data_IF_767493412000
#
_entry.id   IF_767493412000
#
_cell.length_a   1.000
_cell.length_b   1.000
_cell.length_c   1.000
_cell.angle_alpha   90.00
_cell.angle_beta   90.00
_cell.angle_gamma   90.00
#
_symmetry.space_group_name_H-M   'P 1'
#
loop_
_entity.id
_entity.type
_entity.pdbx_description
1 polymer ?
#
# COMPACT_ATOMS: atom_id res chain seq x y z
N UNK A 1 55.37 -59.02 -12.48
CA UNK A 1 54.25 -59.10 -12.83
C UNK A 1 53.68 -58.33 -12.53
N UNK A 2 53.20 -57.22 -13.70
CA UNK A 2 52.12 -55.80 -14.00
C UNK A 2 52.32 -54.24 -12.84
N UNK A 3 53.01 -53.47 -13.72
CA UNK A 3 52.38 -52.62 -14.77
C UNK A 3 51.32 -51.56 -14.75
N UNK A 4 51.39 -50.20 -14.50
CA UNK A 4 50.70 -49.13 -14.85
C UNK A 4 49.13 -49.00 -14.95
N UNK A 5 48.38 -48.37 -14.38
CA UNK A 5 48.27 -46.95 -15.15
C UNK A 5 47.05 -46.12 -13.94
N UNK A 6 46.99 -44.83 -14.71
CA UNK A 6 45.79 -43.74 -14.22
C UNK A 6 44.90 -43.92 -14.65
N UNK A 7 43.75 -43.94 -13.99
CA UNK A 7 42.79 -43.08 -14.53
C UNK A 7 41.53 -41.74 -13.50
N UNK A 8 41.49 -41.03 -14.20
CA UNK A 8 39.72 -40.12 -13.79
C UNK A 8 39.01 -40.40 -13.96
N UNK A 9 38.07 -40.00 -12.77
CA UNK A 9 36.37 -39.99 -12.78
C UNK A 9 36.06 -39.31 -11.41
N UNK A 10 35.95 -37.88 -12.32
CA UNK A 10 34.89 -36.99 -12.36
C UNK A 10 33.51 -37.52 -11.67
N UNK A 11 32.83 -36.40 -10.81
CA UNK A 11 31.50 -35.84 -10.37
C UNK A 11 30.70 -36.95 -9.91
N UNK A 12 30.68 -36.30 -8.27
CA UNK A 12 29.17 -35.51 -8.06
C UNK A 12 29.33 -34.74 -7.28
N UNK A 13 29.10 -33.37 -7.37
CA UNK A 13 29.16 -32.25 -6.66
C UNK A 13 27.39 -32.62 -6.28
N UNK A 14 26.89 -32.81 -5.17
CA UNK A 14 25.33 -32.61 -4.81
C UNK A 14 24.76 -31.09 -4.81
N UNK A 15 23.63 -31.24 -5.59
CA UNK A 15 22.93 -30.13 -5.85
C UNK A 15 22.87 -29.38 -4.78
N UNK A 16 23.28 -27.77 -4.43
CA UNK A 16 22.71 -26.85 -3.48
C UNK A 16 21.60 -27.02 -4.05
N UNK A 17 20.45 -27.09 -3.10
CA UNK A 17 18.97 -26.71 -3.26
C UNK A 17 19.30 -25.68 -2.08
N UNK A 18 19.67 -24.27 -3.42
CA UNK A 18 19.47 -23.13 -3.29
C UNK A 18 18.54 -22.37 -4.22
N UNK A 19 17.50 -23.02 -4.82
CA UNK A 19 16.29 -22.23 -5.70
C UNK A 19 15.32 -21.42 -4.57
N UNK A 20 15.56 -20.67 -4.04
CA UNK A 20 14.67 -19.83 -3.19
C UNK A 20 13.98 -18.75 -4.69
N UNK A 21 12.70 -18.78 -4.51
CA UNK A 21 11.77 -17.05 -5.60
C UNK A 21 12.17 -16.59 -6.77
N UNK A 22 13.64 -16.62 -6.56
CA UNK A 22 14.34 -15.94 -8.00
C UNK A 22 13.92 -15.92 -9.31
N UNK A 23 13.59 -17.83 -9.07
CA UNK A 23 13.03 -18.66 -10.47
C UNK A 23 11.84 -17.88 -10.87
N UNK A 24 10.83 -17.03 -10.11
CA UNK A 24 9.30 -16.93 -10.34
C UNK A 24 8.74 -15.86 -11.03
N UNK A 25 9.80 -14.77 -10.82
CA UNK A 25 9.55 -13.59 -11.38
C UNK A 25 10.38 -12.92 -12.69
N UNK A 26 10.41 -13.50 -13.55
CA UNK A 26 10.65 -13.13 -15.19
C UNK A 26 9.95 -11.82 -15.21
N UNK A 27 10.89 -10.70 -14.59
CA UNK A 27 10.18 -9.16 -15.59
C UNK A 27 10.75 -9.28 -17.09
N UNK A 28 10.26 -8.76 -17.96
CA UNK A 28 10.34 -8.97 -19.35
C UNK A 28 11.89 -7.85 -19.66
N UNK A 29 12.86 -8.21 -19.95
CA UNK A 29 13.58 -7.75 -20.41
C UNK A 29 13.58 -6.06 -20.90
N UNK A 30 14.21 -5.29 -20.44
CA UNK A 30 14.52 -3.69 -20.97
C UNK A 30 15.80 -3.31 -21.17
N UNK A 31 15.87 -3.05 -22.84
CA UNK A 31 16.89 -3.26 -23.12
C UNK A 31 18.34 -2.28 -22.57
N UNK A 32 19.46 -3.46 -23.07
CA UNK A 32 20.82 -3.22 -23.47
C UNK A 32 21.14 -2.16 -24.03
N UNK A 33 21.20 -0.99 -23.09
CA UNK A 33 21.69 0.28 -23.88
C UNK A 33 23.15 0.80 -24.07
N UNK A 34 24.39 -0.06 -25.16
CA UNK A 34 24.89 0.26 -25.02
C UNK A 34 25.84 1.99 -25.24
N UNK A 35 26.81 1.73 -23.54
CA UNK A 35 27.43 3.05 -23.73
C UNK A 35 28.14 4.20 -24.77
N UNK A 36 28.48 5.57 -23.82
CA UNK A 36 29.43 6.37 -24.80
C UNK A 36 29.73 7.16 -22.71
N UNK A 37 30.97 7.11 -22.69
CA UNK A 37 31.26 7.69 -21.77
C UNK A 37 32.07 9.24 -21.68
N UNK A 38 31.23 10.13 -20.66
CA UNK A 38 30.70 11.66 -20.88
C UNK A 38 30.25 12.35 -19.80
N UNK A 39 31.02 12.63 -18.81
CA UNK A 39 30.50 13.25 -17.63
C UNK A 39 30.44 13.09 -16.20
N UNK A 40 31.13 13.12 -14.93
CA UNK A 40 30.48 12.68 -14.03
C UNK A 40 29.22 13.42 -13.65
N UNK A 41 28.31 13.05 -14.16
CA UNK A 41 26.23 13.55 -14.16
C UNK A 41 26.29 12.34 -13.33
N UNK A 42 25.75 12.58 -11.60
CA UNK A 42 25.48 11.50 -11.00
C UNK A 42 23.64 10.87 -11.35
N UNK A 43 24.08 9.70 -11.79
CA UNK A 43 23.17 9.07 -12.38
C UNK A 43 21.20 9.93 -11.89
N UNK A 44 20.43 9.67 -12.31
CA UNK A 44 19.06 10.45 -12.46
C UNK A 44 18.62 9.33 -10.99
N UNK A 45 18.33 10.36 -10.32
CA UNK A 45 17.72 9.36 -9.03
C UNK A 45 16.65 8.26 -9.57
N UNK A 46 16.75 7.11 -8.66
CA UNK A 46 15.85 5.65 -9.15
C UNK A 46 14.94 5.33 -7.80
N UNK A 47 14.14 4.35 -8.08
CA UNK A 47 13.13 4.02 -7.42
C UNK A 47 13.69 2.36 -7.50
N UNK A 48 15.11 2.25 -6.38
CA UNK A 48 15.05 0.47 -5.80
C UNK A 48 13.78 -0.71 -5.27
N UNK A 49 14.04 -1.39 -6.20
CA UNK A 49 12.82 -2.63 -5.65
C UNK A 49 13.75 -3.09 -4.36
N UNK A 50 13.33 -3.24 -3.07
CA UNK A 50 14.26 -3.92 -2.18
C UNK A 50 13.04 -5.11 -1.35
N UNK A 51 13.38 -6.42 -1.55
CA UNK A 51 13.22 -7.29 -0.85
C UNK A 51 13.26 -7.58 0.68
N UNK A 52 12.64 -7.46 1.14
CA UNK A 52 12.92 -7.33 2.69
C UNK A 52 12.25 -8.90 3.27
N UNK A 53 12.53 -9.52 3.83
CA UNK A 53 12.84 -10.81 4.31
C UNK A 53 13.21 -10.81 5.43
N UNK A 54 12.00 -11.50 6.60
CA UNK A 54 12.16 -11.91 7.83
C UNK A 54 11.84 -13.39 7.83
N UNK A 55 12.72 -14.28 8.86
CA UNK A 55 11.96 -15.88 9.16
C UNK A 55 11.78 -16.21 10.37
N UNK A 56 10.65 -16.52 11.06
CA UNK A 56 10.32 -16.57 11.83
C UNK A 56 10.47 -18.76 12.23
N UNK A 57 11.34 -19.18 12.69
CA UNK A 57 11.52 -20.08 12.74
C UNK A 57 10.17 -21.02 13.54
N UNK A 58 10.03 -22.21 12.63
CA UNK A 58 8.94 -23.25 12.94
C UNK A 58 7.46 -22.30 13.05
N UNK A 59 7.41 -20.94 12.04
CA UNK A 59 6.29 -19.86 11.44
C UNK A 59 6.33 -19.99 10.23
N UNK A 60 7.28 -19.06 9.02
CA UNK A 60 7.29 -19.56 8.03
C UNK A 60 8.19 -18.04 8.20
N UNK A 61 8.04 -17.85 6.71
CA UNK A 61 8.64 -16.13 6.21
C UNK A 61 7.86 -15.45 5.45
N UNK A 62 8.15 -13.95 6.38
CA UNK A 62 7.58 -13.04 6.12
C UNK A 62 8.34 -11.84 5.02
N UNK A 63 7.19 -11.48 3.82
CA UNK A 63 8.23 -11.41 3.10
C UNK A 63 7.58 -9.55 2.58
N UNK A 64 8.46 -8.62 2.09
CA UNK A 64 8.18 -7.07 2.13
C UNK A 64 8.50 -6.72 0.90
N UNK A 65 8.09 -6.35 -0.53
CA UNK A 65 8.35 -5.26 -1.43
C UNK A 65 8.01 -4.43 -1.26
N UNK A 66 9.09 -3.31 -1.25
CA UNK A 66 9.10 -1.97 -1.18
C UNK A 66 9.79 -1.15 -2.23
N UNK A 67 8.90 -0.40 -3.15
CA UNK A 67 10.21 1.01 -3.80
C UNK A 67 10.44 1.59 -2.68
N UNK A 68 11.89 1.98 -3.35
CA UNK A 68 12.83 3.07 -2.18
C UNK A 68 13.40 4.07 -3.12
N UNK A 69 13.57 5.34 -2.41
CA UNK A 69 14.16 6.47 -3.75
C UNK A 69 15.72 6.00 -2.84
N UNK A 70 16.22 6.09 -4.09
CA UNK A 70 17.43 5.71 -4.21
C UNK A 70 18.87 7.07 -3.21
N UNK A 71 18.24 8.01 -2.76
CA UNK A 71 18.49 8.80 -2.32
C UNK A 71 17.96 8.65 -1.04
N UNK A 72 17.08 8.06 -0.22
CA UNK A 72 16.72 8.00 1.02
C UNK A 72 18.23 7.60 1.79
N UNK A 73 18.40 7.87 3.22
CA UNK A 73 19.09 7.86 4.00
C UNK A 73 18.73 6.50 4.88
N UNK A 74 20.35 5.94 5.06
CA UNK A 74 19.90 4.36 5.67
C UNK A 74 19.43 4.42 6.59
N UNK A 75 18.78 5.74 7.72
CA UNK A 75 18.27 5.79 8.76
C UNK A 75 16.81 5.42 7.75
N UNK A 76 16.33 6.29 7.38
CA UNK A 76 14.75 6.61 6.46
C UNK A 76 14.53 5.02 5.70
N UNK A 77 15.39 4.43 5.12
CA UNK A 77 15.31 2.90 4.39
C UNK A 77 14.97 2.06 5.90
N UNK A 78 15.73 2.02 6.94
CA UNK A 78 15.24 1.59 7.75
C UNK A 78 13.82 1.34 8.39
N UNK A 79 13.33 2.96 8.63
CA UNK A 79 12.16 2.74 9.03
C UNK A 79 11.02 2.86 8.06
N UNK A 80 11.45 2.70 6.87
CA UNK A 80 10.27 2.11 5.57
C UNK A 80 10.42 0.91 5.81
N UNK A 81 11.35 -0.12 5.73
CA UNK A 81 11.23 -1.52 6.04
C UNK A 81 10.24 -1.97 7.70
N UNK A 82 11.15 -1.26 8.64
CA UNK A 82 10.16 -1.32 9.89
C UNK A 82 8.56 -1.22 9.75
N UNK A 83 8.27 -0.28 9.29
CA UNK A 83 7.12 0.51 8.96
C UNK A 83 6.38 -0.75 8.17
N UNK A 84 7.17 -1.25 7.30
CA UNK A 84 6.05 -2.14 6.40
C UNK A 84 6.41 -3.64 6.97
N UNK A 85 7.12 -3.81 8.08
CA UNK A 85 6.41 -5.08 9.56
C UNK A 85 6.11 -4.60 10.44
N UNK A 86 4.92 -3.45 10.71
CA UNK A 86 4.62 -3.21 11.53
C UNK A 86 5.15 -3.08 12.90
N UNK A 87 6.45 -2.43 12.67
CA UNK A 87 7.39 -2.89 13.67
C UNK A 87 6.73 -1.76 14.79
N UNK A 88 7.04 -2.08 16.60
CA UNK A 88 6.51 -1.09 17.30
C UNK A 88 7.85 0.13 17.42
N UNK A 89 7.14 1.55 17.38
CA UNK A 89 7.96 2.49 17.23
C UNK A 89 8.43 3.38 15.89
N UNK A 90 8.28 2.29 15.06
CA UNK A 90 8.89 2.54 13.66
C UNK A 90 8.85 4.20 13.12
N UNK A 91 7.24 4.33 13.66
CA UNK A 91 7.36 5.36 13.23
C UNK A 91 7.43 7.17 13.49
N UNK A 92 7.78 7.09 14.53
CA UNK A 92 8.53 7.91 15.60
C UNK A 92 10.37 7.51 15.55
N UNK A 93 10.67 6.52 15.30
CA UNK A 93 12.08 6.00 15.06
C UNK A 93 13.10 7.71 14.91
N UNK A 94 12.57 8.54 13.73
CA UNK A 94 13.15 9.92 13.12
C UNK A 94 13.48 10.98 13.78
N UNK A 95 12.27 11.17 14.90
CA UNK A 95 11.45 12.19 15.75
C UNK A 95 12.35 12.81 16.46
N UNK A 96 14.10 11.88 16.58
CA UNK A 96 14.70 12.29 17.82
C UNK A 96 14.66 11.75 19.32
N UNK A 97 13.69 11.32 19.08
CA UNK A 97 13.65 10.21 20.41
C UNK A 97 14.72 8.97 20.79
N UNK A 98 15.14 9.19 22.31
CA UNK A 98 15.41 7.74 22.53
C UNK A 98 14.55 6.61 22.68
N UNK A 99 13.42 6.33 22.59
CA UNK A 99 12.45 5.67 22.29
C UNK A 99 11.85 4.56 21.45
N UNK A 100 12.99 4.90 20.16
CA UNK A 100 13.19 4.14 19.20
C UNK A 100 13.12 2.42 19.12
N UNK A 101 13.19 1.28 18.25
CA UNK A 101 14.20 0.41 18.54
C UNK A 101 15.34 0.64 18.13
N UNK A 102 15.76 -0.30 18.79
CA UNK A 102 17.55 0.08 18.62
C UNK A 102 17.94 -1.44 17.15
N UNK A 103 18.63 -0.72 16.47
CA UNK A 103 18.55 -1.28 15.41
C UNK A 103 20.18 -0.73 14.41
N UNK A 104 20.80 -1.94 13.94
CA UNK A 104 21.83 -2.26 13.13
C UNK A 104 21.91 -2.67 11.40
N UNK A 105 22.31 -1.96 10.53
CA UNK A 105 22.36 -2.68 9.16
C UNK A 105 23.53 -2.51 8.89
N UNK A 106 23.68 -4.13 8.54
CA UNK A 106 24.94 -4.34 7.80
C UNK A 106 24.96 -4.58 6.23
N UNK A 107 25.31 -4.13 5.57
CA UNK A 107 25.49 -3.35 4.35
C UNK A 107 26.48 -3.71 3.65
N UNK A 108 26.25 -5.06 2.76
CA UNK A 108 27.41 -5.56 1.36
C UNK A 108 27.13 -5.19 -0.06
N UNK A 109 28.00 -4.26 -0.25
CA UNK A 109 27.95 -3.79 -2.21
C UNK A 109 29.63 -3.72 -2.60
N UNK A 110 29.64 -4.48 -3.24
CA UNK A 110 31.05 -4.44 -4.50
C UNK A 110 31.94 -5.00 -3.32
N UNK A 111 31.96 -6.29 -2.77
CA UNK A 111 32.81 -6.82 -1.94
C UNK A 111 33.00 -6.05 -0.51
N UNK A 112 32.96 -4.92 -0.44
CA UNK A 112 32.86 -3.97 1.03
C UNK A 112 31.29 -4.24 1.79
N UNK A 113 31.79 -4.82 3.35
CA UNK A 113 31.13 -4.72 4.58
C UNK A 113 31.01 -3.50 5.00
N UNK A 114 29.61 -2.95 5.46
CA UNK A 114 29.86 -1.73 5.80
C UNK A 114 28.63 -2.04 7.17
N UNK A 115 28.72 -1.72 8.15
CA UNK A 115 27.83 -1.42 9.52
C UNK A 115 27.34 0.27 9.73
N UNK A 116 26.07 0.23 9.22
CA UNK A 116 25.44 1.58 9.93
C UNK A 116 24.46 1.73 11.04
N UNK A 117 24.83 2.33 12.28
CA UNK A 117 23.81 2.17 13.48
C UNK A 117 24.23 3.53 14.18
N UNK A 118 23.11 4.23 14.64
CA UNK A 118 23.65 4.96 15.72
C UNK A 118 24.81 5.44 16.46
N UNK A 119 25.23 4.07 16.57
CA UNK A 119 26.52 4.04 17.65
C UNK A 119 27.82 3.78 16.14
N UNK A 120 27.52 3.25 15.29
CA UNK A 120 28.64 3.15 14.29
C UNK A 120 28.14 3.15 13.31
N UNK A 121 28.44 4.28 12.66
CA UNK A 121 28.59 4.54 11.09
C UNK A 121 27.90 5.77 10.67
N UNK A 122 27.30 6.64 9.50
CA UNK A 122 26.81 7.69 9.26
C UNK A 122 25.52 7.28 8.56
N UNK A 123 24.49 7.10 9.58
CA UNK A 123 23.39 6.47 9.31
C UNK A 123 22.63 7.76 7.74
N UNK A 124 23.06 8.38 8.20
CA UNK A 124 23.03 9.54 6.85
C UNK A 124 22.88 9.24 5.21
N UNK A 125 24.08 8.58 5.33
CA UNK A 125 24.39 7.67 4.07
C UNK A 125 23.16 7.43 3.14
N UNK A 126 23.08 7.27 1.84
CA UNK A 126 21.99 6.76 1.09
C UNK A 126 22.43 5.94 0.61
N UNK A 127 21.07 5.74 0.42
CA UNK A 127 20.54 4.17 -0.10
C UNK A 127 21.32 3.71 -1.35
N UNK A 128 21.61 4.33 -2.02
CA UNK A 128 22.12 3.77 -3.42
C UNK A 128 24.21 3.85 -2.70
N UNK A 129 24.94 4.49 -1.89
CA UNK A 129 25.96 4.41 -1.70
C UNK A 129 25.85 3.02 -0.78
N UNK A 130 24.80 2.81 -0.36
CA UNK A 130 24.61 2.02 0.75
C UNK A 130 24.52 0.50 0.52
N UNK A 131 23.64 -0.10 -0.65
CA UNK A 131 23.29 -0.99 -1.15
C UNK A 131 23.17 -0.45 -2.82
N UNK A 132 23.11 0.18 -3.20
CA UNK A 132 23.03 0.61 -4.77
C UNK A 132 21.86 -1.13 -5.77
N UNK A 133 22.00 -0.85 -6.48
CA UNK A 133 21.12 -2.01 -7.48
C UNK A 133 21.11 -3.41 -6.94
N UNK A 134 22.13 -3.79 -6.31
CA UNK A 134 22.60 -4.96 -6.64
C UNK A 134 23.40 -5.26 -5.12
N UNK A 135 23.04 -4.69 -4.18
CA UNK A 135 23.34 -5.05 -2.63
C UNK A 135 22.35 -6.18 -2.04
N UNK A 136 22.77 -6.44 -0.84
CA UNK A 136 22.15 -6.98 0.16
C UNK A 136 22.93 -6.57 1.41
N UNK A 137 21.47 -6.43 2.68
CA UNK A 137 22.18 -5.87 3.70
C UNK A 137 21.24 -6.84 4.68
N UNK A 138 22.13 -7.35 6.10
CA UNK A 138 21.31 -7.85 7.12
C UNK A 138 21.10 -6.23 8.24
N UNK A 139 19.66 -6.11 8.33
CA UNK A 139 19.13 -5.49 9.41
C UNK A 139 18.61 -6.18 10.89
N UNK A 140 19.66 -5.75 11.70
CA UNK A 140 19.53 -6.51 13.31
C UNK A 140 18.65 -5.37 13.94
N UNK A 141 17.22 -5.59 14.31
CA UNK A 141 16.61 -4.51 15.50
C UNK A 141 16.04 -5.77 15.82
N UNK A 142 16.08 -5.26 17.55
CA UNK A 142 15.97 -5.78 18.56
C UNK A 142 15.77 -7.19 18.85
N UNK A 143 17.31 -7.69 18.24
CA UNK A 143 17.93 -9.14 17.74
C UNK A 143 17.24 -10.20 17.07
N UNK A 144 16.05 -9.36 16.37
CA UNK A 144 15.87 -9.84 15.15
C UNK A 144 16.57 -9.49 13.35
N UNK A 145 16.50 -10.61 12.86
CA UNK A 145 17.39 -10.56 11.54
C UNK A 145 16.41 -10.60 10.17
N UNK A 146 16.22 -9.04 9.72
CA UNK A 146 15.82 -8.75 8.44
C UNK A 146 16.87 -8.69 7.22
N UNK A 147 17.18 -9.44 6.57
CA UNK A 147 17.11 -9.72 5.07
C UNK A 147 17.09 -8.71 3.96
N UNK A 148 17.47 -7.41 3.83
CA UNK A 148 17.61 -7.11 2.80
C UNK A 148 17.74 -7.25 1.05
N UNK A 149 17.41 -7.51 0.10
CA UNK A 149 18.02 -7.59 -1.02
C UNK A 149 17.37 -6.45 -2.47
N UNK A 150 18.35 -5.59 -2.75
CA UNK A 150 17.84 -5.02 -4.17
C UNK A 150 17.87 -5.76 -5.54
N UNK A 151 15.87 -6.02 -5.66
CA UNK A 151 16.07 -6.57 -7.03
C UNK A 151 16.54 -6.03 -8.15
N UNK A 152 16.18 -5.09 -8.23
CA UNK A 152 15.86 -3.71 -9.09
C UNK A 152 16.02 -2.54 -9.20
N UNK A 153 15.68 -1.60 -10.18
CA UNK A 153 15.25 -0.42 -10.04
C UNK A 153 14.56 0.20 -11.17
N UNK A 154 13.72 1.35 -10.83
CA UNK A 154 13.14 1.50 -11.92
C UNK A 154 13.79 3.37 -12.55
N UNK A 155 13.09 3.94 -13.49
CA UNK A 155 12.95 5.40 -13.64
C UNK A 155 12.34 5.88 -12.47
N UNK A 156 12.51 6.80 -12.02
CA UNK A 156 11.60 7.83 -11.30
C UNK A 156 11.45 9.16 -11.75
N UNK A 157 10.43 9.72 -11.41
CA UNK A 157 10.08 10.98 -11.72
C UNK A 157 9.43 12.27 -10.58
N UNK A 158 8.95 12.91 -10.30
CA UNK A 158 8.93 14.24 -9.31
C UNK A 158 7.84 13.57 -8.64
N UNK A 159 7.08 12.73 -8.97
CA UNK A 159 5.63 12.45 -8.75
C UNK A 159 5.95 10.96 -7.94
N UNK A 160 6.80 10.31 -8.06
CA UNK A 160 7.14 8.59 -7.62
C UNK A 160 7.56 8.90 -6.15
N UNK A 161 6.65 7.87 -5.38
CA UNK A 161 6.71 8.37 -3.56
C UNK A 161 8.47 7.72 -3.42
N UNK A 162 8.68 8.54 -2.32
CA UNK A 162 9.92 8.21 -1.59
C UNK A 162 10.18 6.71 -0.88
N UNK A 163 8.84 6.47 -0.64
CA UNK A 163 8.77 4.70 0.03
C UNK A 163 7.61 4.45 -0.28
N UNK A 164 7.34 3.19 -0.77
CA UNK A 164 6.31 2.55 -1.30
C UNK A 164 6.36 0.99 -0.97
N UNK A 165 5.52 0.10 -0.18
CA UNK A 165 5.33 -1.15 0.14
C UNK A 165 4.13 -1.45 -0.98
N UNK A 166 4.74 -2.47 -2.11
CA UNK A 166 4.32 -3.13 -3.40
C UNK A 166 3.23 -3.97 -3.16
N UNK A 167 4.31 -4.61 -1.93
CA UNK A 167 3.19 -6.17 -2.20
C UNK A 167 3.82 -6.62 -0.36
N UNK A 168 3.02 -7.67 0.38
CA UNK A 168 3.62 -8.32 1.63
C UNK A 168 2.99 -10.17 1.22
N UNK A 169 4.04 -10.80 1.49
CA UNK A 169 3.76 -12.46 1.79
C UNK A 169 3.88 -13.07 2.66
N UNK A 170 3.23 -14.18 2.90
CA UNK A 170 3.94 -14.95 4.54
C UNK A 170 3.73 -16.31 3.54
N UNK A 171 4.78 -16.87 3.76
CA UNK A 171 4.67 -18.52 3.33
C UNK A 171 5.40 -19.57 4.82
N UNK A 172 4.02 -20.11 5.26
CA UNK A 172 4.02 -21.16 5.85
C UNK A 172 5.34 -22.12 5.77
N UNK A 173 6.08 -22.08 7.49
CA UNK A 173 7.13 -23.33 7.08
C UNK A 173 6.31 -24.61 7.24
N UNK A 174 6.70 -25.37 6.30
CA UNK A 174 5.91 -27.13 6.37
C UNK A 174 7.09 -28.07 7.23
N UNK A 175 6.77 -28.91 8.26
CA UNK A 175 7.20 -30.12 8.53
C UNK A 175 7.31 -31.15 7.64
N UNK A 176 8.09 -32.14 7.65
CA UNK A 176 7.70 -32.98 6.76
C UNK A 176 7.25 -34.33 7.65
N UNK A 177 6.48 -35.42 7.51
CA UNK A 177 5.72 -36.33 8.81
C UNK A 177 7.01 -37.20 9.03
N UNK A 178 6.71 -37.77 10.05
CA UNK A 178 7.86 -38.78 10.21
C UNK A 178 7.14 -40.30 9.65
N UNK A 179 7.48 -40.80 8.27
CA UNK A 179 6.98 -41.94 7.68
C UNK A 179 6.18 -41.55 6.35
N UNK A 180 5.72 -40.10 5.97
CA UNK A 180 4.62 -40.51 5.35
C UNK A 180 5.10 -39.11 3.62
N UNK A 181 4.91 -38.70 2.79
CA UNK A 181 5.20 -38.28 1.46
C UNK A 181 4.21 -37.07 1.81
N UNK A 182 3.81 -36.37 3.29
CA UNK A 182 2.52 -35.24 3.53
C UNK A 182 3.93 -34.29 3.72
N UNK A 183 3.67 -33.30 3.84
CA UNK A 183 3.81 -31.94 4.20
C UNK A 183 2.68 -31.44 5.12
N UNK A 184 2.76 -31.04 6.40
CA UNK A 184 1.90 -30.41 6.98
C UNK A 184 2.51 -28.84 7.76
N UNK A 185 1.89 -28.06 7.96
CA UNK A 185 2.64 -26.69 8.26
C UNK A 185 2.81 -26.84 9.75
N UNK A 186 3.60 -26.52 10.22
CA UNK A 186 4.18 -26.22 11.07
C UNK A 186 3.30 -25.62 12.67
N UNK A 187 3.11 -26.67 13.55
CA UNK A 187 1.92 -25.75 14.23
C UNK A 187 1.53 -24.38 15.04
N UNK A 188 3.16 -23.55 14.76
CA UNK A 188 2.55 -22.01 14.60
C UNK A 188 2.38 -21.40 13.43
N UNK A 189 2.23 -22.78 12.37
CA UNK A 189 1.74 -21.68 11.07
C UNK A 189 -0.08 -21.65 11.31
N UNK A 190 -0.22 -22.78 11.59
CA UNK A 190 -1.76 -22.83 11.46
C UNK A 190 -2.32 -21.88 12.67
N UNK A 191 -1.95 -21.44 14.07
CA UNK A 191 -2.46 -21.14 15.00
C UNK A 191 -3.39 -19.48 14.74
N UNK A 192 -3.04 -18.99 13.43
CA UNK A 192 -3.68 -17.18 13.57
C UNK A 192 -4.92 -17.03 12.32
N UNK A 193 -5.77 -18.03 12.11
CA UNK A 193 -6.62 -18.13 11.22
C UNK A 193 -7.98 -17.51 12.15
N UNK A 194 -8.07 -16.23 11.98
CA UNK A 194 -9.19 -15.74 12.64
C UNK A 194 -9.27 -15.46 14.10
N UNK A 195 -9.06 -14.55 14.79
CA UNK A 195 -9.16 -13.60 15.56
C UNK A 195 -8.36 -12.02 15.69
N UNK A 196 -8.54 -10.70 16.00
CA UNK A 196 -7.78 -10.22 16.69
C UNK A 196 -7.22 -10.56 17.84
N UNK A 197 -5.79 -10.49 17.98
CA UNK A 197 -4.64 -10.63 18.51
C UNK A 197 -4.72 -11.47 19.91
N UNK A 198 -3.81 -12.96 19.62
CA UNK A 198 -3.39 -13.38 20.62
C UNK A 198 -1.95 -13.68 20.88
N UNK A 199 -1.13 -13.35 22.37
CA UNK A 199 0.07 -13.24 22.32
C UNK A 199 0.48 -14.25 22.84
N UNK A 200 0.94 -14.97 22.12
CA UNK A 200 1.78 -16.55 22.65
C UNK A 200 3.61 -15.73 22.67
N UNK A 201 3.92 -15.74 24.04
CA UNK A 201 4.83 -15.43 24.66
C UNK A 201 5.78 -16.08 24.47
N UNK A 202 6.45 -15.64 23.69
CA UNK A 202 7.72 -16.31 23.89
C UNK A 202 9.55 -15.89 23.29
N UNK A 203 10.14 -14.90 24.27
CA UNK A 203 11.48 -14.13 23.81
C UNK A 203 11.31 -13.26 23.11
N UNK A 204 11.11 -11.68 23.22
CA UNK A 204 11.12 -10.23 22.30
C UNK A 204 10.11 -10.75 21.07
N UNK A 205 9.02 -11.02 21.47
CA UNK A 205 7.73 -10.95 20.63
C UNK A 205 7.03 -10.09 20.12
N UNK A 206 7.83 -9.55 18.97
CA UNK A 206 6.98 -8.61 18.25
C UNK A 206 6.01 -9.42 17.27
N UNK A 207 4.98 -9.17 17.51
CA UNK A 207 3.72 -9.22 16.39
C UNK A 207 3.60 -8.82 14.49
N UNK A 208 4.28 -10.04 14.23
CA UNK A 208 4.20 -9.50 12.83
C UNK A 208 2.96 -9.85 12.04
N UNK A 209 2.35 -9.11 11.44
CA UNK A 209 0.78 -9.71 10.94
C UNK A 209 1.23 -10.18 9.31
N UNK A 210 0.57 -11.32 9.61
CA UNK A 210 0.45 -12.51 8.14
C UNK A 210 0.01 -11.77 6.46
N UNK A 211 -1.28 -10.90 6.87
CA UNK A 211 -1.55 -9.92 5.73
C UNK A 211 -1.25 -8.71 6.12
N UNK A 212 -0.79 -7.85 4.73
CA UNK A 212 -0.46 -6.80 5.14
C UNK A 212 -1.42 -6.05 4.58
N UNK A 213 -2.15 -4.51 5.66
CA UNK A 213 -2.50 -3.71 5.14
C UNK A 213 -1.61 -2.40 4.22
N UNK A 214 -1.75 -2.64 2.87
CA UNK A 214 -0.89 -1.91 2.04
C UNK A 214 -1.22 -0.16 1.92
N UNK A 215 -2.63 -0.36 2.35
CA UNK A 215 -2.87 0.79 2.26
C UNK A 215 -2.71 1.50 3.69
N UNK A 216 -2.67 1.22 4.89
CA UNK A 216 -2.72 1.16 6.24
C UNK A 216 -0.49 1.74 6.34
N UNK A 217 -0.15 1.00 5.75
CA UNK A 217 1.61 0.87 5.18
C UNK A 217 2.07 1.97 4.63
N UNK A 218 1.55 2.44 3.78
CA UNK A 218 1.51 3.33 2.56
C UNK A 218 1.44 4.71 3.32
N UNK A 219 0.17 4.76 3.65
CA UNK A 219 0.08 5.87 4.64
C UNK A 219 1.39 5.95 5.40
N UNK A 220 1.78 5.37 6.52
CA UNK A 220 2.46 5.66 7.07
C UNK A 220 4.30 5.58 6.69
N UNK A 221 4.43 5.24 5.71
CA UNK A 221 5.78 5.53 4.67
C UNK A 221 5.69 7.13 4.30
N UNK A 222 4.45 7.52 4.01
CA UNK A 222 3.97 8.69 3.23
C UNK A 222 4.58 10.02 4.32
N UNK A 223 4.33 9.55 5.87
CA UNK A 223 4.22 10.36 6.45
C UNK A 223 3.26 11.09 7.03
N UNK A 224 2.68 11.24 8.31
CA UNK A 224 1.96 12.01 9.23
C UNK A 224 1.65 13.77 8.35
N UNK A 225 0.76 13.58 6.97
CA UNK A 225 0.66 15.48 6.57
C UNK A 225 -0.28 15.85 7.83
N UNK A 226 -0.20 17.01 7.98
CA UNK A 226 -0.78 18.01 8.84
C UNK A 226 -2.09 17.63 8.21
N UNK A 227 -3.59 17.85 9.18
CA UNK A 227 -5.19 18.04 9.16
C UNK A 227 -5.11 19.57 8.25
N UNK A 228 -4.37 20.43 8.15
CA UNK A 228 -4.49 22.06 7.52
C UNK A 228 -3.66 21.24 6.00
N UNK A 229 -2.88 20.24 6.09
CA UNK A 229 -2.39 19.79 4.67
C UNK A 229 -3.14 19.03 4.05
N UNK A 230 -3.26 18.18 4.41
CA UNK A 230 -4.70 17.46 3.90
C UNK A 230 -5.93 18.04 3.48
N UNK A 231 -6.33 18.64 3.86
CA UNK A 231 -7.69 19.68 3.75
C UNK A 231 -7.42 20.26 2.98
N UNK A 232 -5.88 20.84 3.00
CA UNK A 232 -5.54 21.86 1.48
C UNK A 232 -5.87 21.51 0.43
N UNK A 233 -5.12 19.99 -0.03
CA UNK A 233 -5.43 19.20 -0.75
C UNK A 233 -6.83 18.74 -1.37
N UNK A 234 -7.62 19.03 -0.83
CA UNK A 234 -9.17 18.53 -1.10
C UNK A 234 -10.27 19.37 -2.31
N UNK A 235 -10.86 18.61 -2.70
CA UNK A 235 -11.86 19.30 -3.74
C UNK A 235 -12.50 20.83 -2.73
N UNK A 236 -12.65 21.62 -3.15
CA UNK A 236 -12.77 22.79 -2.13
C UNK A 236 -15.00 21.90 -1.54
N UNK A 237 -15.61 21.63 -1.96
CA UNK A 237 -16.60 21.44 -1.56
C UNK A 237 -16.73 20.32 -0.30
N UNK A 238 -15.52 19.12 -0.84
CA UNK A 238 -15.40 18.15 0.29
C UNK A 238 -14.70 18.48 1.11
N UNK A 239 -14.29 19.63 1.08
CA UNK A 239 -13.19 20.23 2.51
C UNK A 239 -14.17 20.64 3.42
N UNK A 240 -15.17 21.94 2.77
CA UNK A 240 -16.06 22.15 3.02
C UNK A 240 -17.11 21.52 4.03
N UNK A 241 -17.38 20.37 3.25
CA UNK A 241 -18.40 18.99 3.90
C UNK A 241 -17.66 18.44 5.40
N UNK A 242 -16.26 18.67 5.42
CA UNK A 242 -15.63 17.69 6.23
C UNK A 242 -15.70 18.56 7.05
N UNK A 243 -15.38 19.89 7.18
CA UNK A 243 -15.41 20.69 7.69
C UNK A 243 -16.47 21.49 9.06
N UNK A 244 -17.97 20.83 8.15
CA UNK A 244 -19.34 21.25 8.55
C UNK A 244 -19.73 19.96 9.83
N UNK A 245 -19.34 18.86 9.47
CA UNK A 245 -19.71 17.65 10.05
C UNK A 245 -18.75 17.06 11.09
N UNK A 246 -17.57 18.39 10.68
CA UNK A 246 -16.22 17.95 12.11
C UNK A 246 -15.34 16.47 11.73
N UNK A 247 -15.64 15.80 10.70
CA UNK A 247 -15.80 14.52 9.87
C UNK A 247 -14.20 14.20 10.36
N UNK A 248 -12.98 14.77 11.08
CA UNK A 248 -11.54 14.85 10.94
C UNK A 248 -11.04 13.13 10.92
N UNK A 249 -12.45 12.72 11.64
CA UNK A 249 -11.68 11.53 12.02
C UNK A 249 -11.29 10.81 10.69
N UNK A 250 -11.64 11.26 9.51
CA UNK A 250 -11.25 10.07 8.25
C UNK A 250 -10.43 11.11 7.58
N UNK A 251 -9.47 11.67 8.37
CA UNK A 251 -8.23 12.18 8.01
C UNK A 251 -6.96 11.17 7.69
N UNK A 252 -6.68 9.89 8.38
CA UNK A 252 -5.87 8.84 7.81
C UNK A 252 -6.54 8.19 6.50
N UNK A 253 -7.76 8.28 6.08
CA UNK A 253 -8.61 7.46 5.10
C UNK A 253 -8.02 8.60 4.19
N UNK A 254 -7.85 9.81 4.18
CA UNK A 254 -7.35 10.91 3.22
C UNK A 254 -6.06 11.02 2.98
N UNK A 255 -5.42 10.67 3.84
CA UNK A 255 -4.03 10.46 3.66
C UNK A 255 -3.38 9.42 2.73
N UNK A 256 -3.83 8.22 3.34
CA UNK A 256 -3.57 7.17 2.29
C UNK A 256 -3.67 6.97 0.92
N UNK A 257 -5.15 8.31 0.50
CA UNK A 257 -5.07 8.55 -0.58
C UNK A 257 -3.80 9.43 -1.68
N UNK A 258 -2.71 10.00 -0.49
CA UNK A 258 -1.71 10.53 -1.08
C UNK A 258 -1.90 11.76 -2.24
N UNK A 259 -2.93 12.48 -1.63
CA UNK A 259 -3.54 13.58 -2.40
C UNK A 259 -2.60 14.57 -2.61
N UNK A 260 -1.63 14.73 -1.80
CA UNK A 260 -0.52 15.53 -2.61
C UNK A 260 0.27 15.25 -3.81
N UNK A 261 -0.13 13.97 -4.59
CA UNK A 261 0.48 13.79 -5.75
C UNK A 261 -0.60 13.54 -6.83
N UNK A 262 -0.28 14.01 -7.74
CA UNK A 262 -1.22 14.44 -9.05
C UNK A 262 -1.66 12.94 -9.99
N UNK A 263 -2.92 13.07 -9.52
CA UNK A 263 -3.76 11.85 -10.16
C UNK A 263 -3.56 11.35 -11.57
N UNK A 264 -2.83 9.86 -12.12
CA UNK A 264 -2.77 9.91 -13.58
C UNK A 264 -3.83 9.09 -14.25
N UNK A 265 -4.58 10.03 -14.62
CA UNK A 265 -6.19 9.71 -15.22
C UNK A 265 -6.24 9.82 -16.64
N UNK A 266 -5.96 9.17 -17.25
CA UNK A 266 -6.72 9.60 -18.75
C UNK A 266 -7.73 10.28 -19.62
N UNK A 267 -7.36 11.29 -20.60
CA UNK A 267 -7.67 12.46 -20.84
C UNK A 267 -9.41 12.14 -21.17
N UNK A 268 -9.70 10.63 -21.30
CA UNK A 268 -10.99 10.31 -22.04
C UNK A 268 -12.02 10.14 -20.56
N UNK A 269 -11.63 9.40 -19.33
CA UNK A 269 -11.77 9.78 -18.14
C UNK A 269 -12.05 11.01 -17.30
N UNK A 270 -10.99 11.77 -17.40
CA UNK A 270 -11.04 13.45 -17.07
C UNK A 270 -12.12 14.03 -17.21
N UNK A 271 -12.69 14.16 -18.19
CA UNK A 271 -13.46 14.62 -19.29
C UNK A 271 -14.90 14.01 -18.50
N UNK A 272 -15.31 13.45 -18.39
CA UNK A 272 -16.39 12.52 -17.65
C UNK A 272 -16.20 13.27 -15.97
N UNK A 273 -15.01 12.93 -14.98
CA UNK A 273 -14.55 13.19 -14.09
C UNK A 273 -14.77 15.09 -13.40
N UNK A 274 -14.15 15.09 -14.00
CA UNK A 274 -14.59 17.18 -14.41
C UNK A 274 -15.96 17.46 -13.68
N UNK A 275 -16.96 17.18 -13.95
CA UNK A 275 -18.62 17.15 -14.20
C UNK A 275 -18.93 16.17 -12.87
N UNK A 276 -18.20 15.69 -12.33
CA UNK A 276 -18.39 15.23 -10.69
C UNK A 276 -18.18 16.54 -9.57
N UNK A 277 -19.04 16.38 -8.42
CA UNK A 277 -20.66 15.93 -8.10
C UNK A 277 -21.46 16.30 -9.07
N UNK A 278 -22.50 15.51 -9.95
CA UNK A 278 -23.00 15.86 -11.33
C UNK A 278 -24.71 15.84 -10.38
N UNK A 279 -24.73 16.10 -8.86
CA UNK A 279 -25.92 16.28 -8.67
C UNK A 279 -26.02 17.94 -8.47
N UNK A 280 -27.59 17.84 -8.84
CA UNK A 280 -27.12 19.91 -8.32
C UNK A 280 -28.19 20.49 -6.83
N UNK A 281 -28.88 19.59 -5.73
CA UNK A 281 -29.34 19.71 -4.91
C UNK A 281 -28.25 19.53 -3.91
N UNK A 282 -27.99 20.42 -2.74
CA UNK A 282 -27.09 20.42 -1.43
C UNK A 282 -27.06 18.61 -1.15
N UNK A 283 -28.29 18.32 -0.72
CA UNK A 283 -28.05 17.23 0.14
C UNK A 283 -27.58 15.80 -1.17
N UNK A 284 -27.83 15.75 -2.50
CA UNK A 284 -27.36 14.80 -3.55
C UNK A 284 -26.08 15.25 -3.56
N UNK A 285 -25.34 16.27 -3.74
CA UNK A 285 -23.92 16.42 -3.89
C UNK A 285 -23.33 16.15 -2.77
N UNK A 286 -23.86 16.06 -1.10
CA UNK A 286 -23.46 15.58 0.05
C UNK A 286 -23.45 13.77 -0.08
N UNK A 287 -24.44 13.35 -0.68
CA UNK A 287 -24.40 11.60 -0.68
C UNK A 287 -23.48 11.36 -2.11
N UNK A 288 -23.44 12.11 -3.23
CA UNK A 288 -22.41 11.65 -3.71
C UNK A 288 -21.04 11.85 -3.45
N UNK A 289 -20.59 12.77 -2.56
CA UNK A 289 -19.34 12.84 -2.30
C UNK A 289 -18.70 12.19 -0.84
N UNK A 290 -20.36 11.51 -0.04
CA UNK A 290 -19.54 10.56 0.95
C UNK A 290 -19.92 9.46 0.18
N UNK A 291 -20.33 8.80 -0.71
CA UNK A 291 -19.67 7.80 -1.66
C UNK A 291 -18.54 7.61 -2.24
N UNK A 292 -17.92 8.84 -3.55
CA UNK A 292 -16.75 9.16 -3.75
C UNK A 292 -15.96 8.51 -2.54
N UNK A 293 -15.99 9.07 -1.32
CA UNK A 293 -14.69 9.08 -0.30
C UNK A 293 -14.77 7.31 -0.19
N UNK A 294 -16.42 6.83 -0.01
CA UNK A 294 -16.63 5.30 0.68
C UNK A 294 -15.69 4.84 -0.77
N UNK A 295 -16.29 4.93 -1.59
CA UNK A 295 -15.47 4.04 -2.96
C UNK A 295 -13.98 3.73 -3.22
N UNK A 296 -13.45 5.40 -2.60
CA UNK A 296 -11.94 5.54 -2.56
C UNK A 296 -11.00 4.77 -1.96
N UNK A 297 -11.89 3.36 -0.62
CA UNK A 297 -11.42 2.65 0.12
C UNK A 297 -10.55 1.01 -0.65
N UNK A 298 -11.50 1.38 -1.70
CA UNK A 298 -11.34 0.12 -2.88
C UNK A 298 -11.87 -1.37 -1.96
N UNK A 299 -13.12 -1.15 -0.41
CA UNK A 299 -13.25 -1.79 -0.59
C UNK A 299 -14.68 -2.64 -0.86
N UNK A 300 -15.23 -4.09 -0.03
CA UNK A 300 -16.02 -4.31 -0.57
C UNK A 300 -17.49 -3.42 -0.97
N UNK A 301 -18.75 -3.77 -1.53
CA UNK A 301 -19.83 -2.99 -1.28
C UNK A 301 -20.14 -3.07 0.27
N UNK A 302 -20.59 -3.20 0.80
CA UNK A 302 -21.36 -3.60 2.22
C UNK A 302 -20.10 -2.56 2.81
N UNK A 303 -18.85 -2.76 3.12
CA UNK A 303 -18.27 -1.87 4.07
C UNK A 303 -17.99 -0.34 3.11
N UNK A 304 -18.16 -0.21 1.83
CA UNK A 304 -18.48 1.29 1.31
C UNK A 304 -19.82 2.01 1.64
N UNK A 305 -21.06 0.81 1.42
CA UNK A 305 -22.59 0.92 2.04
C UNK A 305 -21.93 1.87 3.47
N UNK A 306 -21.56 0.77 4.60
CA UNK A 306 -21.62 1.33 5.83
C UNK A 306 -20.60 2.31 6.24
N UNK A 307 -19.42 2.89 5.01
CA UNK A 307 -18.80 4.04 5.03
C UNK A 307 -19.56 5.21 4.51
N UNK A 308 -20.94 5.18 3.73
CA UNK A 308 -21.53 5.90 2.86
C UNK A 308 -22.70 6.37 3.43
N UNK A 309 -22.52 5.39 4.77
CA UNK A 309 -24.01 5.78 5.77
C UNK A 309 -23.57 6.30 7.33
N UNK A 310 -22.15 6.08 7.46
CA UNK A 310 -21.16 6.96 8.79
C UNK A 310 -21.13 8.20 8.06
N UNK A 311 -20.91 8.50 7.11
CA UNK A 311 -20.67 10.16 6.54
C UNK A 311 -21.88 10.82 6.21
N UNK A 312 -22.61 10.46 6.10
CA UNK A 312 -24.39 11.05 6.17
C UNK A 312 -24.85 10.94 7.05
N UNK A 313 -24.62 10.45 8.48
CA UNK A 313 -25.11 10.23 9.10
C UNK A 313 -24.16 11.36 10.36
N UNK A 314 -23.00 11.66 9.58
CA UNK A 314 -22.15 12.45 10.80
C UNK A 314 -22.65 14.03 10.35
N UNK A 315 -22.66 14.36 8.84
CA UNK A 315 -23.01 15.47 8.33
C UNK A 315 -24.84 15.93 8.82
N UNK A 316 -25.17 14.73 9.43
CA UNK A 316 -26.60 14.84 10.04
C UNK A 316 -27.96 14.93 9.09
N UNK A 317 -27.32 14.69 8.05
CA UNK A 317 -28.54 14.53 7.08
C UNK A 317 -29.76 13.29 7.52
N UNK A 318 -30.73 13.48 7.31
CA UNK A 318 -32.50 12.83 7.75
C UNK A 318 -32.97 12.46 6.41
N UNK A 319 -33.87 11.73 6.81
CA UNK A 319 -35.34 11.34 6.03
C UNK A 319 -35.78 12.49 5.52
N UNK A 320 -36.09 13.64 6.90
CA UNK A 320 -36.79 14.46 6.38
C UNK A 320 -36.14 15.30 5.28
N UNK A 321 -34.99 15.86 5.14
CA UNK A 321 -34.27 16.73 4.32
C UNK A 321 -34.32 15.89 2.99
N UNK A 322 -34.46 14.67 2.99
CA UNK A 322 -34.63 13.99 1.76
C UNK A 322 -35.82 13.67 0.85
N UNK A 323 -37.16 14.12 1.84
CA UNK A 323 -38.58 14.66 1.46
C UNK A 323 -38.73 12.76 1.35
N UNK A 324 -38.07 12.11 2.04
CA UNK A 324 -38.38 10.43 1.83
C UNK A 324 -39.68 10.44 3.45
N UNK A 325 -40.24 9.15 2.90
CA UNK A 325 -41.58 9.14 3.61
C UNK A 325 -40.94 7.83 4.60
N UNK A 326 -41.03 8.26 6.07
CA UNK A 326 -40.58 7.26 6.95
C UNK A 326 -41.14 5.47 6.50
N UNK A 327 -40.68 4.52 6.72
CA UNK A 327 -41.51 3.33 6.33
C UNK A 327 -40.50 2.53 7.23
N UNK A 328 -41.24 1.18 8.12
CA UNK A 328 -40.58 0.15 8.53
C UNK A 328 -40.30 0.35 10.16
N UNK A 329 -40.72 1.46 10.68
CA UNK A 329 -40.90 1.77 11.90
C UNK A 329 -39.63 3.19 12.10
N UNK A 330 -38.86 3.42 11.01
CA UNK A 330 -38.02 4.48 10.99
C UNK A 330 -38.99 5.79 10.81
N UNK A 331 -38.38 7.15 12.03
CA UNK A 331 -38.85 8.23 11.64
C UNK A 331 -38.20 9.07 10.87
N UNK A 332 -38.97 10.47 10.90
CA UNK A 332 -38.15 11.09 9.60
C UNK A 332 -37.24 12.35 9.97
N UNK A 333 -36.67 11.80 11.31
CA UNK A 333 -35.51 12.45 12.23
C UNK A 333 -34.14 11.12 11.98
N UNK A 334 -34.61 9.98 11.52
CA UNK A 334 -33.83 9.10 11.18
C UNK A 334 -32.68 8.96 10.13
N UNK A 335 -31.27 8.87 10.28
CA UNK A 335 -30.62 8.81 8.91
C UNK A 335 -30.14 8.00 8.30
N UNK A 336 -30.05 8.40 6.77
CA UNK A 336 -30.19 8.01 5.71
C UNK A 336 -29.49 6.66 5.88
N UNK A 337 -30.35 5.78 4.81
CA UNK A 337 -29.55 4.41 4.49
C UNK A 337 -29.21 4.61 2.80
N UNK A 338 -27.90 3.63 2.68
CA UNK A 338 -27.21 3.33 1.88
C UNK A 338 -27.92 3.28 0.32
N UNK A 339 -29.28 2.75 0.46
CA UNK A 339 -29.95 2.66 -1.13
C UNK A 339 -30.65 3.70 -0.85
N UNK A 340 -31.25 4.70 -0.50
CA UNK A 340 -31.36 5.87 -0.23
C UNK A 340 -30.38 6.98 -0.71
N UNK A 341 -29.39 6.71 -0.05
CA UNK A 341 -27.82 7.63 -0.55
C UNK A 341 -27.57 7.39 -2.07
N UNK A 342 -27.59 5.83 -2.35
CA UNK A 342 -27.30 5.83 -3.82
C UNK A 342 -28.19 6.45 -4.69
N UNK A 343 -29.76 6.63 -4.32
CA UNK A 343 -30.81 6.86 -5.41
C UNK A 343 -30.38 8.19 -5.57
N UNK A 344 -30.14 9.32 -4.49
CA UNK A 344 -29.65 10.85 -4.60
C UNK A 344 -28.31 11.20 -5.04
N UNK A 345 -27.14 10.11 -4.92
CA UNK A 345 -25.94 10.36 -6.09
C UNK A 345 -26.27 9.62 -7.05
N UNK A 346 -27.42 9.87 -8.10
CA UNK A 346 -27.88 8.52 -9.48
C UNK A 346 -26.90 8.99 -10.04
N UNK A 347 -27.03 10.24 -10.26
CA UNK A 347 -26.21 10.99 -11.62
C UNK A 347 -24.31 10.89 -11.89
N UNK A 348 -24.07 10.80 -10.37
CA UNK A 348 -22.74 11.00 -10.36
C UNK A 348 -22.28 9.18 -10.10
N UNK A 349 -22.87 8.28 -10.12
CA UNK A 349 -22.88 6.88 -9.73
C UNK A 349 -22.88 6.19 -11.33
N UNK A 350 -23.79 6.95 -12.40
CA UNK A 350 -23.86 6.69 -13.64
C UNK A 350 -22.37 7.18 -14.50
N UNK A 351 -22.24 8.38 -14.27
CA UNK A 351 -20.87 8.87 -15.17
C UNK A 351 -19.64 8.36 -14.24
N UNK A 352 -19.15 7.77 -12.68
CA UNK A 352 -18.54 6.58 -12.70
C UNK A 352 -18.69 5.41 -12.84
N UNK A 353 -19.44 4.78 -13.35
CA UNK A 353 -19.60 3.45 -14.35
C UNK A 353 -19.51 3.85 -15.39
N UNK A 354 -19.48 4.87 -16.31
CA UNK A 354 -19.91 5.26 -17.89
C UNK A 354 -17.84 4.73 -18.00
N UNK A 355 -16.89 5.70 -17.37
CA UNK A 355 -15.42 5.34 -16.86
C UNK A 355 -14.94 4.56 -16.84
N UNK A 356 -15.56 3.24 -15.71
CA UNK A 356 -15.02 2.01 -14.91
C UNK A 356 -14.36 2.39 -13.66
N UNK A 357 -14.54 3.15 -13.40
CA UNK A 357 -14.74 3.71 -12.08
C UNK A 357 -15.49 3.18 -10.55
N UNK A 358 -16.63 2.47 -11.47
CA UNK A 358 -17.20 1.77 -10.65
C UNK A 358 -18.52 0.90 -11.26
N UNK A 359 -19.87 0.58 -10.25
CA UNK A 359 -20.61 -0.42 -11.55
C UNK A 359 -21.93 0.48 -10.92
N UNK A 360 -22.71 0.57 -12.15
CA UNK A 360 -24.28 1.29 -12.24
C UNK A 360 -25.19 0.15 -11.55
N UNK A 361 -26.62 0.86 -10.73
CA UNK A 361 -27.57 -0.71 -10.51
C UNK A 361 -28.92 0.72 -10.74
N UNK A 362 -29.89 0.38 -11.84
CA UNK A 362 -31.03 1.02 -11.83
C UNK A 362 -31.51 0.47 -10.71
N UNK A 363 -31.99 1.85 -9.93
CA UNK A 363 -32.94 1.67 -8.23
C UNK A 363 -34.43 0.31 -8.48
N UNK A 364 -34.07 -0.47 -7.80
CA UNK A 364 -35.45 -1.14 -7.22
C UNK A 364 -35.15 -2.68 -7.69
N UNK A 365 -34.29 -3.44 -7.83
CA UNK A 365 -34.18 -5.02 -8.21
C UNK A 365 -33.33 -5.78 -7.39
N UNK A 366 -33.69 -5.81 -6.43
CA UNK A 366 -33.01 -7.08 -5.41
C UNK A 366 -33.01 -8.26 -6.34
N UNK A 367 -31.52 -8.41 -6.22
CA UNK A 367 -31.02 -9.82 -7.46
C UNK A 367 -30.71 -9.13 -8.95
N UNK A 368 -30.68 -7.70 -9.45
CA UNK A 368 -30.11 -6.86 -10.54
C UNK A 368 -28.65 -7.62 -10.49
N UNK A 369 -28.29 -8.16 -11.50
CA UNK A 369 -27.19 -8.32 -12.20
C UNK A 369 -26.22 -7.05 -12.20
N UNK A 370 -25.76 -6.34 -12.07
CA UNK A 370 -24.93 -5.38 -12.30
C UNK A 370 -24.47 -4.92 -13.21
N UNK A 371 -24.76 -4.14 -14.08
CA UNK A 371 -24.41 -4.21 -15.39
C UNK A 371 -23.66 -2.75 -15.95
N UNK A 372 -21.97 -3.45 -15.65
CA UNK A 372 -21.01 -2.41 -15.65
C UNK A 372 -21.26 -1.67 -17.39
N UNK A 373 -21.37 -0.43 -17.84
CA UNK A 373 -21.47 0.38 -19.17
C UNK A 373 -20.62 0.14 -19.88
N UNK A 374 -19.35 0.18 -19.05
CA UNK A 374 -17.81 -0.59 -19.61
C UNK A 374 -17.16 -1.19 -18.96
N UNK A 375 -16.03 -2.36 -19.40
CA UNK A 375 -15.41 -2.84 -18.84
C UNK A 375 -14.73 -2.53 -17.58
N UNK A 376 -14.63 -3.05 -16.16
CA UNK A 376 -14.28 -2.50 -15.25
C UNK A 376 -12.95 -2.07 -15.73
N UNK A 377 -12.55 -0.90 -14.68
CA UNK A 377 -11.07 -0.17 -14.83
C UNK A 377 -10.48 -1.05 -13.91
N UNK A 378 -9.25 -1.37 -13.74
CA UNK A 378 -8.60 -2.14 -12.79
C UNK A 378 -8.37 -1.29 -11.67
N UNK A 379 -7.82 -2.03 -10.64
CA UNK A 379 -8.05 -1.50 -9.14
C UNK A 379 -7.14 -0.32 -9.12
N UNK A 380 -5.69 -0.02 -9.51
CA UNK A 380 -4.96 1.31 -9.62
C UNK A 380 -5.79 2.35 -10.82
N UNK A 381 -6.21 2.16 -11.65
CA UNK A 381 -7.01 2.91 -12.58
C UNK A 381 -8.50 3.35 -11.58
N UNK A 382 -9.13 2.92 -10.84
CA UNK A 382 -10.29 2.74 -10.38
C UNK A 382 -9.51 4.04 -8.93
N UNK A 383 -8.49 3.85 -8.56
CA UNK A 383 -7.77 4.74 -7.39
C UNK A 383 -7.25 5.93 -7.77
N UNK A 384 -6.36 5.97 -9.17
CA UNK A 384 -6.33 7.27 -9.35
C UNK A 384 -7.60 7.91 -9.94
N UNK A 385 -8.54 7.37 -10.29
CA UNK A 385 -9.75 8.33 -10.82
C UNK A 385 -10.40 8.63 -9.28
N UNK A 386 -10.70 7.95 -8.48
CA UNK A 386 -11.17 8.27 -6.90
C UNK A 386 -10.17 9.52 -6.65
N UNK A 387 -8.87 9.24 -6.46
CA UNK A 387 -8.10 10.50 -6.08
C UNK A 387 -7.92 11.62 -6.85
N UNK A 388 -8.34 11.57 -8.58
CA UNK A 388 -8.72 12.61 -9.39
C UNK A 388 -9.62 13.53 -8.79
N UNK A 389 -10.77 12.63 -8.63
CA UNK A 389 -11.99 13.57 -7.94
C UNK A 389 -11.82 14.40 -6.35
N UNK A 390 -10.91 13.76 -5.57
CA UNK A 390 -11.04 14.28 -3.65
C UNK A 390 -9.94 15.23 -4.12
N UNK A 391 -8.95 15.17 -5.03
CA UNK A 391 -7.40 16.08 -5.62
C UNK A 391 -8.75 17.80 -5.63
N UNK A 392 -8.31 18.75 -5.27
CA UNK A 392 -8.30 20.30 -5.27
C UNK A 392 -7.25 20.44 -6.74
N UNK A 393 -8.41 20.64 -7.91
CA UNK A 393 -7.90 21.13 -9.20
C UNK A 393 -8.02 22.73 -9.42
N UNK A 394 -6.84 23.24 -9.38
CA UNK A 394 -7.14 24.92 -9.72
C UNK A 394 -7.65 24.91 -11.01
N UNK A 395 -8.86 25.15 -11.27
CA UNK A 395 -9.35 25.77 -12.48
C UNK A 395 -8.79 26.79 -13.17
N UNK A 396 -8.20 26.78 -13.88
CA UNK A 396 -7.45 27.99 -14.54
C UNK A 396 -8.66 29.13 -14.76
N UNK A 397 -8.72 30.08 -13.66
CA UNK A 397 -9.78 30.91 -14.23
C UNK A 397 -9.47 31.27 -15.96
N UNK A 398 -10.24 30.53 -16.90
CA UNK A 398 -9.98 31.31 -18.47
C UNK A 398 -10.89 32.97 -18.26
N UNK A 399 -10.50 33.77 -18.85
CA UNK A 399 -10.60 35.09 -18.81
C UNK A 399 -11.19 35.21 -19.96
#
# INVERSE_FOLDING_TARGET
MNARHASRTDRTRGPATGDGLAAVLRLPLLDEGTGTTAGADAAPPATLLVLAEYHRQSTGFYTRALGLNDRLSVAETVRAVLIAFDWPGATRMLDGSSAGPTWSLQARRRDRLRVYSRTAGPIGTTLDEALGRDGTASLLVDDIAITLTTAGAMTRDEHTPDAVCLAGEFIPEFRQEPGGQGRTPAPNALVFAGATGDSAGGAAGVDIPRDVDLAAVNVALTGEETVEQILAGLAPELRELLLDGDLYEFTPLLQALDLGRPAQVPDSARAVLDGIPAETSPLGRAAAWSRIVALSTLSDRVTADEISEMLMSALGFTLADADIAPGGGRLSTDPLNASEIRGLSSATGRSLASCGAGAWEANGTVGSVVTPLVPRSSLLERLEMYRYLLQRHEREAGG
#
